data_IF_751726898121
#
_entry.id   IF_751726898121
#
_cell.length_a   1.000
_cell.length_b   1.000
_cell.length_c   1.000
_cell.angle_alpha   90.00
_cell.angle_beta   90.00
_cell.angle_gamma   90.00
#
_symmetry.space_group_name_H-M   'P 1'
#
loop_
_entity.id
_entity.type
_entity.pdbx_description
1 polymer ?
#
# COMPACT_ATOMS: atom_id res chain seq x y z
N UNK A 1 4.57 20.64 -0.18
CA UNK A 1 4.35 18.96 0.27
C UNK A 1 5.17 18.20 -0.08
N UNK A 2 5.36 17.35 0.56
CA UNK A 2 6.14 15.76 0.32
C UNK A 2 5.04 14.75 0.16
N UNK A 3 5.55 13.84 -0.45
CA UNK A 3 5.08 12.51 -0.77
C UNK A 3 5.95 11.67 -0.57
N UNK A 4 5.72 10.41 0.37
CA UNK A 4 6.19 9.65 0.91
C UNK A 4 5.48 8.14 -0.06
N UNK A 5 6.24 7.40 -0.26
CA UNK A 5 5.88 6.05 -1.23
C UNK A 5 6.91 5.02 -1.05
N UNK A 6 6.91 3.88 -1.19
CA UNK A 6 7.51 2.97 -0.39
C UNK A 6 7.06 1.51 -1.13
N UNK A 7 8.54 1.22 -1.97
CA UNK A 7 8.22 -0.24 -3.04
C UNK A 7 7.70 -1.48 -1.93
N UNK A 8 8.79 -1.52 -0.42
CA UNK A 8 8.18 -2.79 0.27
C UNK A 8 7.19 -2.73 0.86
N UNK A 9 6.10 -2.18 0.74
CA UNK A 9 4.88 -2.04 1.55
C UNK A 9 3.76 -1.21 0.64
N UNK A 10 2.91 -2.24 -0.40
CA UNK A 10 1.92 -1.83 -1.47
C UNK A 10 1.03 -1.19 -0.66
N UNK A 11 0.48 -0.41 -1.10
CA UNK A 11 -0.71 0.82 -0.87
C UNK A 11 -0.19 1.38 -0.14
N UNK A 12 1.11 2.02 0.72
CA UNK A 12 1.45 2.98 1.53
C UNK A 12 2.09 4.32 0.65
N UNK A 13 0.95 5.84 0.48
CA UNK A 13 0.88 6.81 -0.31
C UNK A 13 0.41 7.57 1.06
N UNK A 14 1.87 8.48 1.39
CA UNK A 14 1.53 9.85 2.40
C UNK A 14 1.71 10.91 2.11
N UNK A 15 0.83 11.71 2.53
CA UNK A 15 0.83 13.36 2.09
C UNK A 15 1.25 14.18 3.16
N UNK A 16 2.41 15.23 3.51
CA UNK A 16 2.72 15.57 4.51
C UNK A 16 3.03 16.87 3.88
N UNK A 17 3.13 18.31 5.13
CA UNK A 17 3.99 19.97 4.48
C UNK A 17 5.21 19.52 4.45
N UNK A 18 5.71 18.77 6.02
CA UNK A 18 7.20 18.69 5.95
C UNK A 18 7.98 17.49 5.86
N UNK A 19 8.94 17.26 5.89
CA UNK A 19 9.86 15.78 5.93
C UNK A 19 9.26 15.06 7.27
N UNK A 20 9.38 15.87 8.31
CA UNK A 20 9.01 14.99 9.49
C UNK A 20 7.80 14.67 9.57
N UNK A 21 6.80 15.48 9.15
CA UNK A 21 5.14 14.98 9.38
C UNK A 21 4.88 14.21 8.49
N UNK A 22 5.37 13.81 7.48
CA UNK A 22 5.58 12.67 6.20
C UNK A 22 6.02 11.44 7.01
N UNK A 23 6.97 11.73 7.65
CA UNK A 23 7.39 10.66 7.91
C UNK A 23 6.79 9.94 9.82
N UNK A 24 6.25 11.04 10.06
CA UNK A 24 5.24 10.44 11.27
C UNK A 24 4.32 9.89 10.48
N UNK A 25 3.34 10.03 9.97
CA UNK A 25 2.11 9.58 9.32
C UNK A 25 2.56 8.42 8.43
N UNK A 26 3.75 8.55 7.55
CA UNK A 26 3.76 7.37 6.51
C UNK A 26 3.94 6.07 8.05
N UNK A 27 5.16 6.02 8.98
CA UNK A 27 5.01 4.96 10.03
C UNK A 27 3.81 4.84 10.87
N UNK A 28 2.73 5.55 11.13
CA UNK A 28 1.31 5.27 11.67
C UNK A 28 0.61 4.34 10.35
N UNK A 29 0.97 4.84 9.02
CA UNK A 29 0.51 4.15 7.95
C UNK A 29 0.72 2.77 7.64
N UNK A 30 1.75 2.39 7.58
CA UNK A 30 2.78 1.53 7.06
C UNK A 30 2.20 0.27 8.93
N UNK A 31 2.09 0.66 9.85
CA UNK A 31 1.88 -0.36 10.56
C UNK A 31 0.49 -0.69 11.06
N UNK A 32 -0.36 0.22 10.53
CA UNK A 32 -2.00 0.01 10.26
C UNK A 32 -2.54 -0.78 8.98
N UNK A 33 -1.41 -0.37 7.65
CA UNK A 33 -1.23 -1.57 6.66
C UNK A 33 -1.02 -3.09 7.42
N UNK A 34 0.34 -2.99 7.70
CA UNK A 34 0.95 -4.67 8.21
C UNK A 34 -0.48 -4.91 9.42
N UNK A 35 -0.93 -4.25 10.24
CA UNK A 35 -1.77 -4.93 11.29
C UNK A 35 -2.94 -5.79 10.20
N UNK A 36 -3.41 -4.77 9.20
CA UNK A 36 -4.45 -5.69 8.28
C UNK A 36 -4.08 -6.49 7.31
N UNK A 37 -2.92 -6.50 6.77
CA UNK A 37 -2.57 -7.77 6.29
C UNK A 37 -1.98 -9.24 7.32
N UNK A 38 -2.08 -8.93 8.67
CA UNK A 38 -2.04 -9.85 9.20
C UNK A 38 -3.22 -10.49 9.48
N UNK A 39 -4.25 -10.23 9.66
CA UNK A 39 -5.58 -10.24 9.86
C UNK A 39 -6.24 -10.92 8.50
N UNK A 40 -5.39 -10.55 7.60
CA UNK A 40 -6.08 -11.04 6.34
C UNK A 40 -5.21 -12.55 6.32
N UNK A 41 -5.92 -13.75 6.82
CA UNK A 41 -5.17 -14.87 5.76
C UNK A 41 -5.71 -14.83 4.24
N UNK A 42 -3.97 -14.04 4.28
CA UNK A 42 -4.15 -14.46 3.00
C UNK A 42 -3.16 -15.71 2.52
N UNK A 43 -4.52 -16.35 1.79
CA UNK A 43 -4.11 -17.58 1.08
C UNK A 43 -3.56 -17.45 0.18
N UNK A 44 -2.24 -18.35 -0.44
CA UNK A 44 -1.62 -18.48 -1.54
C UNK A 44 -1.73 -17.76 -2.50
N UNK A 45 -2.05 -16.56 -2.91
CA UNK A 45 -2.14 -16.03 -4.16
C UNK A 45 -1.55 -17.16 -5.49
N UNK A 46 -2.81 -17.45 -6.27
CA UNK A 46 -2.22 -18.74 -7.14
C UNK A 46 -1.94 -17.95 -7.74
N UNK A 47 -0.63 -18.32 -8.69
CA UNK A 47 -0.13 -17.73 -9.77
C UNK A 47 -0.49 -18.00 -10.95
N UNK A 48 -1.64 -17.97 -11.31
CA UNK A 48 -2.45 -18.24 -12.50
C UNK A 48 -4.16 -17.29 -11.95
N UNK A 49 -4.43 -16.38 -11.99
CA UNK A 49 -5.37 -15.58 -12.34
C UNK A 49 -5.47 -15.05 -13.52
N UNK A 50 -7.14 -15.64 -14.03
CA UNK A 50 -7.51 -15.16 -15.52
C UNK A 50 -8.44 -13.87 -15.29
N UNK A 51 -7.30 -12.92 -15.68
CA UNK A 51 -7.56 -11.54 -16.34
C UNK A 51 -9.23 -11.03 -17.56
N UNK A 52 -9.93 -10.75 -17.28
CA UNK A 52 -10.68 -10.37 -18.81
C UNK A 52 -10.12 -9.23 -18.95
N UNK A 53 -9.49 -8.82 -19.55
CA UNK A 53 -9.38 -7.36 -20.28
C UNK A 53 -10.80 -7.07 -21.02
N UNK A 54 -11.19 -6.11 -20.63
CA UNK A 54 -12.19 -5.33 -21.42
C UNK A 54 -11.24 -4.23 -22.16
N UNK A 55 -11.06 -4.59 -23.36
CA UNK A 55 -9.95 -3.50 -24.21
C UNK A 55 -11.67 -2.79 -24.80
N UNK A 56 -11.78 -1.51 -24.06
CA UNK A 56 -12.35 -1.09 -24.53
C UNK A 56 -12.24 -0.27 -25.96
N UNK A 57 -13.36 -0.29 -26.91
CA UNK A 57 -13.12 0.47 -28.44
C UNK A 57 -13.33 2.02 -28.32
#
# INVERSE_FOLDING_TARGET
>A
YYLATTDDLQGLVVQGKTITETLEIARDVAQKLLESQTDTTLSPIAESFDYSLVIGQ
#
